data_IF_018997024434
#
_entry.id   IF_018997024434
#
_cell.length_a   1.000
_cell.length_b   1.000
_cell.length_c   1.000
_cell.angle_alpha   90.00
_cell.angle_beta   90.00
_cell.angle_gamma   90.00
#
_symmetry.space_group_name_H-M   'P 1'
#
loop_
_entity.id
_entity.type
_entity.pdbx_description
1 polymer ?
#
# COMPACT_ATOMS: atom_id res chain seq x y z
N UNK A 1 -4.59 -7.23 19.90
CA UNK A 1 -3.49 -7.29 19.26
C UNK A 1 -3.31 -9.02 18.90
N UNK A 2 -3.50 -9.32 18.03
CA UNK A 2 -3.84 -10.87 17.16
C UNK A 2 -4.76 -11.35 16.20
N UNK A 3 -5.07 -10.49 15.30
CA UNK A 3 -5.42 -10.64 13.84
C UNK A 3 -4.45 -10.58 12.71
N UNK A 4 -3.02 -10.90 12.94
CA UNK A 4 -2.08 -10.75 12.25
C UNK A 4 -1.89 -12.25 11.70
N UNK A 5 -2.73 -12.30 10.37
CA UNK A 5 -2.24 -13.71 9.59
C UNK A 5 -0.61 -13.94 9.24
N UNK A 6 0.10 -14.57 9.90
CA UNK A 6 1.45 -14.76 8.91
C UNK A 6 1.79 -15.47 7.84
N UNK A 7 0.39 -16.47 7.79
CA UNK A 7 0.48 -17.29 6.51
C UNK A 7 -0.19 -16.79 5.28
N UNK A 8 -0.52 -15.52 5.53
CA UNK A 8 -0.71 -14.52 4.23
C UNK A 8 0.22 -13.79 3.88
N UNK A 9 0.98 -12.94 5.05
CA UNK A 9 1.96 -12.20 4.64
C UNK A 9 3.35 -12.71 3.98
N UNK A 10 3.44 -14.46 4.54
CA UNK A 10 4.60 -15.01 4.20
C UNK A 10 4.99 -15.13 2.89
N UNK A 11 4.12 -16.07 1.90
CA UNK A 11 4.13 -15.57 0.46
C UNK A 11 3.85 -14.22 -0.60
N UNK A 12 3.21 -13.46 0.52
CA UNK A 12 2.96 -11.89 -0.12
C UNK A 12 4.64 -11.07 -0.37
N UNK A 13 5.17 -11.36 1.16
CA UNK A 13 6.61 -10.16 1.24
C UNK A 13 7.76 -11.20 0.71
N UNK A 14 7.34 -12.48 0.20
CA UNK A 14 8.96 -13.52 -0.20
C UNK A 14 9.27 -12.93 -1.40
N UNK A 15 7.99 -12.69 -2.39
CA UNK A 15 8.34 -12.17 -3.83
C UNK A 15 7.99 -10.73 -3.69
N UNK A 16 7.50 -9.78 -2.52
CA UNK A 16 7.14 -8.64 -3.06
C UNK A 16 8.59 -7.91 -3.00
N UNK A 17 9.51 -8.47 -1.96
CA UNK A 17 10.55 -7.54 -1.03
C UNK A 17 12.19 -7.82 -2.33
N UNK A 18 11.96 -8.99 -3.26
CA UNK A 18 12.51 -8.47 -4.33
C UNK A 18 12.31 -8.00 -5.29
N UNK A 19 11.06 -7.80 -5.85
CA UNK A 19 10.55 -7.21 -6.42
C UNK A 19 9.97 -5.36 -6.18
N UNK A 20 10.21 -5.49 -5.33
CA UNK A 20 9.86 -3.79 -4.99
C UNK A 20 11.73 -3.46 -5.08
N UNK A 21 13.13 -4.59 -4.14
CA UNK A 21 13.75 -3.80 -4.44
C UNK A 21 14.06 -3.51 -6.03
N UNK A 22 13.84 -4.59 -7.32
CA UNK A 22 13.94 -4.30 -8.35
C UNK A 22 13.00 -2.79 -9.09
N UNK A 23 12.02 -2.84 -8.14
CA UNK A 23 11.39 -1.46 -8.83
C UNK A 23 11.87 -0.31 -7.99
N UNK A 24 12.53 -0.32 -7.19
CA UNK A 24 12.81 0.89 -6.77
C UNK A 24 14.52 1.15 -7.61
N UNK A 25 15.03 0.07 -8.41
CA UNK A 25 16.47 0.40 -8.75
C UNK A 25 15.63 0.48 -10.61
N UNK A 26 14.70 0.34 -11.02
CA UNK A 26 13.89 0.55 -12.50
C UNK A 26 13.29 2.34 -12.62
N UNK A 27 14.24 2.84 -13.64
CA UNK A 27 13.80 4.08 -14.21
C UNK A 27 12.45 3.84 -14.76
N UNK A 28 11.35 3.65 -14.72
CA UNK A 28 10.59 4.16 -15.46
C UNK A 28 9.83 5.51 -15.93
N UNK A 29 9.42 5.59 -17.48
CA UNK A 29 9.15 7.01 -17.45
C UNK A 29 7.70 7.59 -16.75
N UNK A 30 7.90 8.44 -16.13
CA UNK A 30 6.80 8.84 -15.38
C UNK A 30 5.40 8.63 -15.74
N UNK A 31 5.26 9.53 -17.08
CA UNK A 31 3.85 9.23 -17.50
C UNK A 31 3.24 7.94 -17.61
N UNK A 32 3.64 6.87 -17.45
CA UNK A 32 2.91 5.72 -17.65
C UNK A 32 2.47 4.86 -16.24
N UNK A 33 3.65 5.44 -15.17
CA UNK A 33 3.74 5.42 -13.82
C UNK A 33 2.33 5.78 -12.99
N UNK A 34 2.25 7.31 -13.70
CA UNK A 34 0.79 8.25 -13.22
C UNK A 34 -0.29 7.59 -13.63
N UNK A 35 -0.21 7.25 -14.81
CA UNK A 35 -0.99 6.68 -15.09
C UNK A 35 -2.33 5.40 -14.71
N UNK A 36 -0.78 4.17 -14.10
CA UNK A 36 -1.12 3.15 -14.05
C UNK A 36 -1.91 3.63 -12.15
N UNK A 37 -0.81 4.06 -11.52
CA UNK A 37 -1.52 5.19 -10.21
C UNK A 37 -2.67 5.37 -10.26
N UNK A 38 -3.57 5.99 -11.68
CA UNK A 38 -4.81 6.92 -11.59
C UNK A 38 -5.44 6.01 -11.74
N UNK A 39 -5.09 5.19 -12.23
CA UNK A 39 -6.55 3.85 -12.43
C UNK A 39 -6.56 3.44 -11.25
N UNK A 40 -5.46 2.65 -10.90
CA UNK A 40 -5.35 1.78 -9.77
C UNK A 40 -6.45 2.33 -8.38
N UNK A 41 -6.02 3.96 -8.41
CA UNK A 41 -6.28 4.96 -7.07
C UNK A 41 -8.16 5.14 -7.50
N UNK A 42 -8.49 5.28 -8.62
CA UNK A 42 -9.77 5.41 -9.56
C UNK A 42 -10.79 4.11 -8.92
N UNK A 43 -9.98 3.27 -9.19
CA UNK A 43 -10.67 1.60 -9.24
C UNK A 43 -11.10 1.70 -7.88
N UNK A 44 -10.19 1.98 -6.93
CA UNK A 44 -10.36 1.75 -5.58
C UNK A 44 -10.74 2.48 -4.99
N UNK A 45 -11.21 4.24 -5.41
CA UNK A 45 -11.72 4.92 -4.49
C UNK A 45 -13.30 4.79 -4.91
N UNK A 46 -13.28 4.40 -6.63
CA UNK A 46 -14.92 4.02 -6.90
C UNK A 46 -15.43 2.61 -5.94
N UNK A 47 -14.62 1.69 -5.48
CA UNK A 47 -15.13 0.53 -4.93
C UNK A 47 -15.42 0.66 -3.65
N UNK A 48 -14.56 1.96 -2.88
CA UNK A 48 -14.74 1.79 -1.62
C UNK A 48 -16.50 2.60 -0.95
N UNK A 49 -16.63 3.67 -2.03
CA UNK A 49 -17.99 4.55 -2.07
C UNK A 49 -19.01 3.50 -2.22
N UNK A 50 -19.06 2.16 -3.23
CA UNK A 50 -20.34 1.16 -3.77
C UNK A 50 -20.24 0.20 -2.54
N UNK A 51 -19.69 -0.03 -1.59
CA UNK A 51 -20.16 -1.20 -0.45
C UNK A 51 -18.95 -1.30 0.45
N UNK A 52 -19.72 -0.82 1.96
CA UNK A 52 -18.95 -0.77 3.22
C UNK A 52 -19.88 -1.90 3.93
N UNK A 53 -19.64 -3.26 3.41
CA UNK A 53 -20.19 -4.02 3.72
C UNK A 53 -19.04 -5.36 4.53
N UNK A 54 -18.85 -5.25 5.46
CA UNK A 54 -18.43 -6.53 7.00
C UNK A 54 -19.14 -7.72 6.62
N UNK A 55 -18.14 -8.57 5.88
CA UNK A 55 -19.04 -9.59 5.01
C UNK A 55 -18.40 -10.73 6.00
N UNK A 56 -19.16 -11.74 6.67
CA UNK A 56 -18.40 -13.11 7.11
C UNK A 56 -17.90 -14.34 6.48
N UNK A 57 -18.01 -14.04 5.27
CA UNK A 57 -17.13 -15.52 4.60
C UNK A 57 -16.37 -15.09 3.39
N UNK A 58 -15.12 -15.75 4.30
CA UNK A 58 -13.76 -15.60 4.02
C UNK A 58 -13.36 -16.54 2.78
N UNK A 59 -12.18 -16.51 1.92
CA UNK A 59 -12.05 -17.57 0.80
C UNK A 59 -10.77 -17.42 1.40
N UNK A 60 -10.34 -19.31 1.21
CA UNK A 60 -9.01 -18.92 1.41
C UNK A 60 -8.28 -19.20 0.05
N UNK A 61 -7.24 -18.11 0.02
CA UNK A 61 -6.64 -17.93 -1.47
C UNK A 61 -5.65 -19.22 -1.91
N UNK A 62 -5.78 -19.23 -2.63
CA UNK A 62 -4.58 -20.40 -3.45
C UNK A 62 -3.77 -19.83 -3.70
N UNK A 63 -2.44 -20.57 -3.34
CA UNK A 63 -0.95 -19.97 -2.87
C UNK A 63 -0.47 -19.46 -4.19
N UNK A 64 -0.18 -19.68 -5.31
CA UNK A 64 -0.44 -19.32 -6.59
C UNK A 64 -0.95 -17.59 -6.94
N UNK A 65 -1.83 -17.66 -6.36
CA UNK A 65 -2.53 -16.03 -6.41
C UNK A 65 -2.03 -15.04 -5.47
N UNK A 66 -1.62 -15.76 -4.25
CA UNK A 66 -0.72 -15.03 -3.69
C UNK A 66 0.58 -13.98 -4.10
N UNK A 67 1.56 -15.19 -4.58
CA UNK A 67 2.84 -14.89 -5.34
C UNK A 67 2.56 -13.90 -6.31
N UNK A 68 1.63 -14.43 -7.36
CA UNK A 68 1.39 -13.55 -8.42
C UNK A 68 1.56 -12.10 -7.94
N UNK A 69 0.02 -11.61 -7.08
CA UNK A 69 0.15 -10.35 -6.73
C UNK A 69 1.07 -10.04 -5.41
N UNK A 70 1.62 -10.77 -5.00
CA UNK A 70 3.15 -10.05 -4.23
C UNK A 70 3.80 -9.74 -4.88
N UNK A 71 4.21 -10.41 -6.26
CA UNK A 71 4.91 -9.64 -6.89
C UNK A 71 4.65 -8.59 -7.91
N UNK A 72 3.75 -8.13 -8.50
CA UNK A 72 3.02 -7.10 -9.18
C UNK A 72 2.76 -5.94 -7.89
N UNK A 73 2.40 -6.16 -6.81
CA UNK A 73 2.48 -5.34 -5.90
C UNK A 73 3.73 -4.77 -5.60
N UNK A 74 4.49 -5.84 -4.87
CA UNK A 74 5.77 -5.15 -4.53
C UNK A 74 6.20 -4.77 -6.02
N UNK A 75 6.46 -5.38 -6.82
CA UNK A 75 6.87 -4.04 -8.25
C UNK A 75 6.65 -2.44 -8.32
N UNK A 76 5.08 -2.64 -8.33
CA UNK A 76 4.40 -1.71 -7.87
C UNK A 76 5.05 -0.58 -6.50
N UNK A 77 4.77 -0.60 -6.22
CA UNK A 77 5.16 -0.60 -4.47
C UNK A 77 6.75 0.07 -4.58
N UNK A 78 7.78 -0.53 -5.08
CA UNK A 78 9.23 -0.23 -5.37
C UNK A 78 9.14 0.71 -6.62
N UNK A 79 8.22 1.15 -7.11
CA UNK A 79 8.25 2.03 -8.36
C UNK A 79 7.62 3.12 -7.99
N UNK A 80 6.92 2.64 -7.14
CA UNK A 80 5.38 4.44 -6.83
C UNK A 80 6.19 4.58 -5.35
N UNK A 81 7.04 3.87 -4.52
CA UNK A 81 7.95 4.66 -3.34
C UNK A 81 6.56 4.52 -2.30
N UNK A 82 5.26 3.93 -2.49
CA UNK A 82 4.32 4.13 -1.43
C UNK A 82 4.44 3.05 -0.58
N UNK A 83 5.33 1.79 -0.89
CA UNK A 83 5.43 0.58 -0.41
C UNK A 83 3.44 -0.16 -0.64
N UNK A 84 3.17 0.06 -1.61
CA UNK A 84 2.63 -1.04 -2.27
C UNK A 84 0.74 -1.35 -1.23
N UNK A 85 0.67 -0.85 -0.23
CA UNK A 85 -0.08 -1.10 0.95
C UNK A 85 -1.88 -0.82 0.15
N UNK A 86 -1.32 0.69 -0.36
CA UNK A 86 -2.73 1.41 -1.24
C UNK A 86 -3.43 0.48 -2.25
N UNK A 87 -2.62 -0.61 -2.56
CA UNK A 87 -3.03 -1.24 -3.42
C UNK A 87 -3.55 -2.73 -3.31
N UNK A 88 -2.46 -3.44 -1.91
CA UNK A 88 -2.71 -4.29 -1.51
C UNK A 88 -3.99 -4.29 -0.56
N UNK A 89 -4.29 -3.48 0.36
CA UNK A 89 -5.46 -3.02 0.87
C UNK A 89 -6.94 -3.72 0.25
N UNK A 90 -7.20 -2.70 -0.68
CA UNK A 90 -7.96 -2.69 -2.09
C UNK A 90 -8.36 -4.05 -2.52
N UNK A 91 -7.04 -4.85 -2.46
CA UNK A 91 -6.71 -5.92 -3.19
C UNK A 91 -7.33 -7.40 -2.51
N UNK A 92 -7.09 -7.24 -1.41
CA UNK A 92 -7.26 -8.24 -0.37
C UNK A 92 -8.39 -8.03 -0.23
N UNK A 93 -9.44 -7.09 0.16
CA UNK A 93 -10.85 -7.19 0.51
C UNK A 93 -11.37 -7.64 -0.90
N UNK A 94 -11.12 -7.12 -1.80
CA UNK A 94 -11.71 -7.64 -3.07
C UNK A 94 -11.70 -9.09 -3.22
N UNK A 95 -10.30 -9.76 -2.90
CA UNK A 95 -10.38 -11.16 -2.93
C UNK A 95 -10.90 -11.57 -1.99
N UNK A 96 -11.81 -11.08 -0.57
CA UNK A 96 -12.35 -11.50 0.22
C UNK A 96 -11.23 -12.66 1.28
N UNK A 97 -10.15 -12.26 1.56
CA UNK A 97 -9.31 -13.16 1.78
C UNK A 97 -8.61 -13.26 3.35
N UNK A 98 -9.47 -12.33 3.86
CA UNK A 98 -9.10 -11.99 5.21
C UNK A 98 -10.42 -10.86 6.04
N UNK A 99 -10.37 -10.72 6.97
CA UNK A 99 -11.44 -10.09 7.37
C UNK A 99 -10.47 -8.75 7.81
N UNK A 100 -11.22 -6.98 7.95
CA UNK A 100 -10.25 -6.09 7.38
C UNK A 100 -9.63 -5.63 8.27
N UNK A 101 -9.68 -6.12 9.98
CA UNK A 101 -8.35 -5.61 10.83
C UNK A 101 -7.48 -6.76 10.33
N UNK A 102 -7.33 -8.00 9.87
CA UNK A 102 -6.37 -8.88 9.39
C UNK A 102 -5.85 -8.47 8.12
N UNK A 103 -6.36 -7.67 7.00
CA UNK A 103 -5.82 -6.87 5.67
C UNK A 103 -5.53 -5.82 6.16
N UNK A 104 -5.54 -5.10 7.15
CA UNK A 104 -4.92 -3.37 7.91
C UNK A 104 -3.79 -4.07 8.52
N UNK A 105 -3.97 -5.12 9.32
CA UNK A 105 -2.38 -5.58 9.98
C UNK A 105 -1.45 -6.21 8.58
N UNK A 106 -1.85 -6.87 8.16
CA UNK A 106 -0.75 -7.55 6.86
C UNK A 106 -0.18 -6.33 6.10
N UNK A 107 -1.41 -5.81 5.49
CA UNK A 107 -1.00 -4.16 4.84
C UNK A 107 0.45 -3.15 5.59
N UNK A 108 -0.07 -3.15 7.02
CA UNK A 108 0.59 -2.07 7.74
C UNK A 108 2.42 -2.78 7.01
N UNK A 109 2.75 -4.39 7.77
CA UNK A 109 3.59 -5.02 7.86
C UNK A 109 4.30 -5.06 5.61
N UNK A 110 3.37 -5.16 5.12
CA UNK A 110 3.92 -5.51 3.98
C UNK A 110 4.58 -3.98 3.07
N UNK A 111 3.70 -3.12 3.66
CA UNK A 111 4.33 -1.58 3.18
C UNK A 111 5.53 -1.50 3.81
N UNK A 112 5.67 -1.61 4.79
CA UNK A 112 6.98 -1.52 5.42
C UNK A 112 7.86 -2.61 4.83
N UNK A 113 7.82 -3.56 5.10
CA UNK A 113 8.88 -4.64 3.68
C UNK A 113 9.47 -3.93 2.32
N UNK A 114 8.69 -3.54 1.86
CA UNK A 114 8.29 -3.24 0.77
C UNK A 114 9.29 -1.54 0.66
N UNK A 115 9.07 -0.79 1.57
CA UNK A 115 9.55 0.46 1.72
C UNK A 115 10.83 0.51 1.88
N UNK A 116 11.30 -0.19 2.23
CA UNK A 116 12.81 -0.56 3.17
C UNK A 116 13.62 -1.27 2.10
N UNK A 117 12.78 -2.42 1.34
CA UNK A 117 13.50 -2.68 -0.26
C UNK A 117 13.72 -1.82 -1.09
N UNK A 118 12.59 -1.35 -1.63
CA UNK A 118 12.54 -0.30 -2.53
C UNK A 118 13.52 1.16 -2.38
N UNK A 119 13.49 1.58 -0.70
CA UNK A 119 14.54 2.15 -0.33
C UNK A 119 15.95 2.13 -0.88
N UNK A 120 15.96 0.85 -0.37
CA UNK A 120 17.33 0.01 -0.69
C UNK A 120 17.77 -0.04 -2.27
N UNK A 121 17.03 -0.51 -3.13
CA UNK A 121 17.03 -0.34 -4.48
C UNK A 121 17.31 1.00 -4.84
N UNK A 122 16.78 1.74 -4.07
CA UNK A 122 17.15 3.12 -4.61
C UNK A 122 18.24 3.95 -4.64
N UNK A 123 19.23 3.51 -3.34
CA UNK A 123 19.96 3.80 -2.63
C UNK A 123 21.29 3.36 -3.75
N UNK A 124 20.80 1.87 -3.82
CA UNK A 124 21.92 1.31 -5.02
C UNK A 124 21.87 1.81 -5.98
N UNK A 125 20.62 2.44 -6.52
CA UNK A 125 20.76 2.77 -8.03
C UNK A 125 21.62 3.94 -8.37
N UNK A 126 22.87 4.17 -7.85
CA UNK A 126 23.83 5.41 -7.87
C UNK A 126 22.84 6.68 -7.88
N UNK A 127 21.54 6.66 -7.54
CA UNK A 127 21.28 8.12 -7.74
C UNK A 127 21.47 9.11 -6.47
N UNK A 128 21.89 10.44 -6.52
CA UNK A 128 21.82 11.05 -5.79
C UNK A 128 20.50 11.52 -4.93
N UNK A 129 20.68 10.72 -3.74
CA UNK A 129 19.16 11.10 -2.35
C UNK A 129 18.97 12.54 -3.00
N UNK A 130 17.83 12.61 -3.17
CA UNK A 130 17.28 14.06 -2.66
C UNK A 130 17.21 14.95 -1.58
N UNK A 131 17.21 16.03 -1.80
CA UNK A 131 17.28 16.96 -0.29
C UNK A 131 16.45 16.94 0.24
N UNK A 132 15.93 15.90 0.78
CA UNK A 132 14.95 15.56 1.94
C UNK A 132 14.88 16.72 2.95
N UNK A 133 14.24 17.73 3.07
CA UNK A 133 14.49 18.85 4.15
C UNK A 133 14.18 18.10 5.71
N UNK A 134 15.27 18.20 6.23
CA UNK A 134 14.75 17.46 7.61
C UNK A 134 13.70 17.10 8.19
N UNK A 135 12.98 18.71 8.14
CA UNK A 135 11.63 18.73 8.38
C UNK A 135 10.67 18.22 7.66
N UNK A 136 10.97 17.66 7.15
CA UNK A 136 10.00 16.88 6.08
C UNK A 136 10.01 15.39 7.28
N UNK A 137 11.23 14.80 6.93
CA UNK A 137 11.07 13.94 8.15
C UNK A 137 10.56 13.84 9.39
N UNK A 138 10.57 14.88 9.97
CA UNK A 138 10.03 15.22 11.43
C UNK A 138 8.58 15.16 11.23
N UNK A 139 7.91 16.00 10.55
CA UNK A 139 6.80 16.09 10.22
C UNK A 139 6.13 14.68 9.67
N UNK A 140 6.42 14.01 9.08
CA UNK A 140 6.52 12.49 8.73
C UNK A 140 6.69 11.58 10.12
N UNK A 141 7.27 11.40 10.52
CA UNK A 141 7.59 10.67 12.13
C UNK A 141 6.03 10.99 13.08
N UNK A 142 6.14 12.36 13.05
CA UNK A 142 5.42 12.98 14.38
C UNK A 142 3.69 12.80 13.50
N UNK A 143 3.29 13.30 12.07
CA UNK A 143 2.08 12.36 11.79
C UNK A 143 1.89 11.26 11.91
N UNK A 144 2.81 10.26 11.53
CA UNK A 144 2.62 9.08 11.63
C UNK A 144 2.42 8.29 13.66
N UNK A 145 3.03 9.15 14.02
CA UNK A 145 2.98 8.74 15.24
C UNK A 145 1.80 8.97 15.97
N UNK A 146 1.51 10.42 15.82
CA UNK A 146 -0.01 10.90 16.07
C UNK A 146 -1.52 9.94 15.28
N UNK A 147 -1.09 9.81 13.99
CA UNK A 147 -1.86 9.24 13.44
C UNK A 147 -2.68 7.84 13.77
N UNK A 148 -1.43 7.08 13.95
CA UNK A 148 -1.80 5.31 14.52
C UNK A 148 -2.05 5.56 15.63
N UNK A 149 -1.84 6.60 17.01
CA UNK A 149 -2.04 6.84 18.29
C UNK A 149 -3.37 6.62 18.53
N UNK A 150 -4.11 8.26 17.29
CA UNK A 150 -5.41 8.03 17.66
C UNK A 150 -6.03 7.26 16.25
N UNK A 151 -5.90 7.11 15.53
CA UNK A 151 -6.92 5.76 14.47
C UNK A 151 -6.90 4.87 14.88
N UNK A 152 -6.36 4.22 15.79
CA UNK A 152 -6.10 3.13 16.58
C UNK A 152 -7.34 2.89 17.74
N UNK A 153 -7.49 4.11 18.55
CA UNK A 153 -8.12 4.38 19.94
C UNK A 153 -9.18 5.08 19.80
N UNK A 154 -9.38 5.71 18.79
CA UNK A 154 -10.72 6.53 18.72
C UNK A 154 -11.61 6.73 17.76
N UNK A 155 -11.33 6.00 16.46
CA UNK A 155 -12.14 5.87 15.31
C UNK A 155 -12.94 4.59 15.40
N UNK A 156 -13.78 5.15 14.80
CA UNK A 156 -14.59 3.81 14.46
C UNK A 156 -14.34 2.64 12.91
N UNK A 157 -14.09 1.64 12.57
CA UNK A 157 -13.65 1.28 11.34
C UNK A 157 -14.24 2.33 10.34
N UNK A 158 -15.51 2.53 10.04
CA UNK A 158 -15.98 3.19 8.87
C UNK A 158 -15.63 4.18 8.67
N UNK A 159 -15.37 5.21 9.82
CA UNK A 159 -14.52 6.40 9.31
C UNK A 159 -12.70 6.36 9.02
N UNK A 160 -12.02 5.63 9.58
CA UNK A 160 -10.68 5.04 8.74
C UNK A 160 -10.82 5.43 7.44
N UNK A 161 -11.97 4.18 7.45
CA UNK A 161 -12.24 3.65 5.82
C UNK A 161 -12.87 4.68 4.50
N UNK A 162 -13.76 6.01 5.44
CA UNK A 162 -14.00 7.12 4.48
C UNK A 162 -13.18 8.33 4.29
N UNK A 163 -12.14 8.36 5.21
CA UNK A 163 -10.68 8.93 5.24
C UNK A 163 -9.93 8.59 4.61
N UNK A 164 -10.02 7.25 4.09
CA UNK A 164 -8.45 6.63 3.35
C UNK A 164 -9.30 6.75 1.70
N UNK A 165 -10.50 7.01 1.74
CA UNK A 165 -11.29 6.94 0.28
C UNK A 165 -11.07 8.08 -0.17
N UNK A 166 -11.33 9.36 0.96
CA UNK A 166 -11.03 10.64 0.63
C UNK A 166 -9.87 11.14 0.41
N UNK A 167 -8.38 11.00 1.05
CA UNK A 167 -7.23 10.42 1.17
C UNK A 167 -6.44 10.16 -0.60
N UNK A 168 -7.47 8.81 -0.97
CA UNK A 168 -7.11 8.11 -2.69
C UNK A 168 -7.56 9.19 -3.71
N UNK A 169 -8.99 9.73 -3.18
CA UNK A 169 -9.56 10.76 -3.98
C UNK A 169 -8.70 11.93 -4.62
N UNK A 170 -8.13 12.17 -3.46
CA UNK A 170 -7.49 13.79 -4.06
C UNK A 170 -6.25 13.28 -4.20
N UNK A 171 -5.83 12.16 -4.00
CA UNK A 171 -4.30 11.61 -4.42
C UNK A 171 -4.30 11.21 -5.82
N UNK A 172 -5.48 10.45 -6.27
CA UNK A 172 -5.53 10.15 -7.70
C UNK A 172 -6.20 11.39 -8.37
N UNK A 173 -6.72 12.44 -8.36
CA UNK A 173 -7.14 13.65 -8.74
C UNK A 173 -6.09 14.26 -8.95
N UNK A 174 -5.38 14.78 -8.01
CA UNK A 174 -3.76 15.47 -7.94
C UNK A 174 -2.49 14.57 -9.12
N UNK A 175 -2.57 13.48 -9.21
CA UNK A 175 -1.93 12.48 -9.88
C UNK A 175 -2.47 12.82 -11.68
N UNK A 176 -4.14 12.58 -11.68
CA UNK A 176 -4.05 13.26 -12.89
C UNK A 176 -4.07 13.93 -13.53
N UNK A 177 -4.37 15.39 -12.76
CA UNK A 177 -4.48 16.58 -13.48
C UNK A 177 -3.56 17.30 -13.51
N UNK A 178 -2.26 17.05 -12.12
CA UNK A 178 -1.06 17.59 -12.06
C UNK A 178 0.09 16.22 -12.39
N UNK A 179 0.57 15.68 -13.27
CA UNK A 179 1.03 14.97 -13.74
C UNK A 179 2.76 15.28 -13.35
#
# INVERSE_FOLDING_TARGET
AGHFSMKLLWPLALVSIPLAFVGGYLKLPNHVLHLLLGLVLWGSAWRFLVRPKEETVFCNPKRSSLFATGGVLGLLAGLTGTGGGIFLTPWMLWRRWAPTKTVAAVSVTFILLNSISGLAGYGLSAQSFPQVGWNLVAVAIVGGWIGSRWGSRHYSPRWIQRLLAVVLLIAGGKLIFIP
#
